data_IF_910223152248
#
_entry.id   IF_910223152248
#
_cell.length_a   1.000
_cell.length_b   1.000
_cell.length_c   1.000
_cell.angle_alpha   90.00
_cell.angle_beta   90.00
_cell.angle_gamma   90.00
#
_symmetry.space_group_name_H-M   'P 1'
#
loop_
_entity.id
_entity.type
_entity.pdbx_description
1 polymer ?
#
# COMPACT_ATOMS: atom_id res chain seq x y z
N UNK A 1 -6.06 4.51 -0.91
CA UNK A 1 -5.80 3.09 0.43
C UNK A 1 -6.03 4.16 1.44
N UNK A 2 -6.57 3.27 2.62
CA UNK A 2 -6.85 4.72 4.08
C UNK A 2 -5.92 3.39 4.85
N UNK A 3 -5.46 4.19 5.90
CA UNK A 3 -4.67 3.32 6.80
C UNK A 3 -4.74 3.95 8.66
N UNK A 4 -4.60 3.09 9.51
CA UNK A 4 -4.66 3.86 11.08
C UNK A 4 -3.33 3.00 11.34
N UNK A 5 -2.89 3.97 12.42
CA UNK A 5 -1.84 3.35 13.79
C UNK A 5 -2.37 3.14 14.91
N UNK A 6 -1.88 2.03 15.21
CA UNK A 6 -2.43 1.70 16.91
C UNK A 6 -1.25 1.72 17.33
N UNK A 7 -0.95 2.23 18.41
CA UNK A 7 -0.08 2.53 19.47
C UNK A 7 -0.21 0.80 20.69
N UNK A 8 0.61 0.15 20.67
CA UNK A 8 1.46 -0.85 21.57
C UNK A 8 2.29 -0.60 21.78
N UNK A 9 2.43 -0.07 23.51
CA UNK A 9 3.87 -0.14 23.95
C UNK A 9 5.22 1.03 23.14
N UNK A 10 5.63 -0.14 23.29
CA UNK A 10 7.04 0.59 22.13
C UNK A 10 6.93 -0.11 20.55
N UNK A 11 6.13 -0.65 20.32
CA UNK A 11 5.59 -0.97 18.95
C UNK A 11 4.18 0.00 18.32
N UNK A 12 4.61 0.74 17.29
CA UNK A 12 2.99 0.64 16.38
C UNK A 12 2.77 -0.19 15.25
N UNK A 13 1.55 -0.91 15.05
CA UNK A 13 0.79 -1.59 14.03
C UNK A 13 0.29 -0.52 13.01
N UNK A 14 0.47 -0.72 12.15
CA UNK A 14 0.00 -0.49 10.68
C UNK A 14 -1.03 -0.94 10.39
N UNK A 15 -2.03 -0.80 9.86
CA UNK A 15 -3.11 -1.42 9.29
C UNK A 15 -3.45 -0.39 8.08
N UNK A 16 -3.74 -1.08 6.83
CA UNK A 16 -3.89 -0.79 5.94
C UNK A 16 -5.30 -1.56 5.07
N UNK A 17 -6.02 -0.38 4.12
CA UNK A 17 -6.84 -1.11 3.29
C UNK A 17 -7.37 -0.60 1.79
N UNK A 18 -6.97 -1.00 1.34
CA UNK A 18 -7.09 -0.81 -0.49
C UNK A 18 -8.95 -0.24 -0.75
N UNK A 19 -9.82 -0.87 -0.03
CA UNK A 19 -10.97 -0.75 -0.45
C UNK A 19 -12.04 0.66 -1.33
N UNK A 20 -11.13 1.28 -1.18
CA UNK A 20 -11.10 2.70 -1.37
C UNK A 20 -11.15 2.86 -3.35
N UNK A 21 -9.74 2.31 -3.62
CA UNK A 21 -9.45 1.96 -4.86
C UNK A 21 -10.01 0.88 -5.55
N UNK A 22 -11.50 0.48 -4.77
CA UNK A 22 -11.73 -1.24 -5.33
C UNK A 22 -11.00 -1.99 -5.29
N UNK A 23 -9.86 -2.43 -4.27
CA UNK A 23 -9.25 -3.80 -4.26
C UNK A 23 -9.54 -4.14 -2.80
N UNK A 24 -9.98 -5.59 -3.04
CA UNK A 24 -10.20 -6.97 -1.75
C UNK A 24 -8.57 -7.10 -1.21
N UNK A 25 -7.90 -6.22 -0.82
CA UNK A 25 -7.07 -6.45 0.36
C UNK A 25 -7.06 -5.81 1.24
N UNK A 26 -6.47 -6.17 2.55
CA UNK A 26 -5.77 -5.40 3.42
C UNK A 26 -4.48 -6.06 4.16
N UNK A 27 -4.18 -5.05 4.72
CA UNK A 27 -2.84 -5.33 5.44
C UNK A 27 -2.73 -4.96 6.74
N UNK A 28 -2.10 -5.56 7.85
CA UNK A 28 -0.98 -5.36 8.90
C UNK A 28 0.11 -5.95 8.90
N UNK A 29 0.77 -4.81 9.97
CA UNK A 29 2.37 -5.15 10.37
C UNK A 29 2.59 -4.08 11.72
N UNK A 30 3.81 -4.77 12.04
CA UNK A 30 4.32 -3.69 13.98
C UNK A 30 5.54 -3.31 13.13
N UNK A 31 6.05 -2.02 13.84
CA UNK A 31 7.23 -1.36 13.92
C UNK A 31 7.59 -0.88 14.73
N UNK A 32 8.40 -0.83 15.23
CA UNK A 32 9.08 -0.71 16.47
C UNK A 32 9.64 0.58 16.52
N UNK A 33 8.67 1.64 17.65
CA UNK A 33 8.58 2.81 17.58
C UNK A 33 7.45 3.49 18.02
N UNK A 34 7.07 4.42 17.64
CA UNK A 34 6.08 5.70 17.73
C UNK A 34 5.31 5.85 16.36
N UNK A 35 4.57 6.68 16.47
CA UNK A 35 3.93 6.82 15.18
C UNK A 35 4.47 7.35 14.30
N UNK A 36 5.99 8.31 14.30
CA UNK A 36 6.47 8.67 13.25
C UNK A 36 7.34 7.58 12.55
N UNK A 37 7.54 6.67 13.58
CA UNK A 37 8.25 5.56 13.00
C UNK A 37 7.41 4.70 11.98
N UNK A 38 6.23 4.73 12.09
CA UNK A 38 5.26 3.89 11.74
C UNK A 38 4.57 5.04 10.11
N UNK A 39 5.13 5.97 10.49
CA UNK A 39 4.53 6.89 9.26
C UNK A 39 5.20 7.25 7.97
N UNK A 40 6.88 6.72 8.73
CA UNK A 40 8.00 6.91 7.91
C UNK A 40 8.44 5.04 7.08
N UNK A 41 6.95 4.38 7.69
CA UNK A 41 7.66 2.89 7.17
C UNK A 41 6.27 2.67 6.60
N UNK A 42 5.36 3.20 6.56
CA UNK A 42 3.89 3.23 5.48
C UNK A 42 4.08 2.78 4.10
N UNK A 43 5.05 3.85 3.61
CA UNK A 43 5.06 3.92 1.78
C UNK A 43 5.86 2.41 1.90
N UNK A 44 6.98 1.86 2.32
CA UNK A 44 7.88 0.35 2.08
C UNK A 44 6.71 -0.60 2.35
N UNK A 45 5.62 -0.58 3.17
CA UNK A 45 4.94 -1.62 3.50
C UNK A 45 3.47 -1.41 1.95
N UNK A 46 3.03 -0.38 1.98
CA UNK A 46 2.37 -0.35 0.70
C UNK A 46 3.29 -0.73 -0.51
N UNK A 47 4.03 -0.41 -0.74
CA UNK A 47 4.72 -0.75 -2.33
C UNK A 47 4.88 -2.25 -2.09
N UNK A 48 5.19 -2.68 -0.92
CA UNK A 48 5.77 -4.26 -0.53
C UNK A 48 4.06 -5.18 -0.83
N UNK A 49 2.68 -4.21 -0.37
CA UNK A 49 1.94 -5.07 -0.61
C UNK A 49 1.20 -4.87 -1.98
N UNK A 50 1.64 -3.94 -2.70
CA UNK A 50 0.90 -3.38 -4.04
C UNK A 50 2.03 -4.61 -5.27
N UNK A 51 3.34 -4.27 -5.21
CA UNK A 51 4.07 -5.63 -5.61
C UNK A 51 3.74 -7.43 -5.31
N UNK A 52 3.53 -7.63 -4.03
CA UNK A 52 3.22 -8.91 -3.98
C UNK A 52 1.65 -9.04 -4.44
N UNK A 53 0.88 -8.75 -3.92
CA UNK A 53 -0.44 -8.82 -4.38
C UNK A 53 -0.86 -8.38 -5.78
N UNK A 54 0.26 -7.83 -6.91
CA UNK A 54 0.09 -7.78 -8.00
C UNK A 54 -1.40 -7.59 -9.00
N UNK A 55 -1.36 -9.08 -9.18
CA UNK A 55 -2.62 -9.16 -9.51
C UNK A 55 -3.90 -8.82 -9.12
N UNK A 56 -4.25 -8.40 -7.78
CA UNK A 56 -5.24 -7.48 -7.40
C UNK A 56 -5.49 -5.84 -7.98
N UNK A 57 -4.60 -5.22 -8.29
CA UNK A 57 -4.04 -4.06 -8.53
C UNK A 57 -4.42 -3.73 -9.85
N UNK A 58 -5.42 -2.79 -10.29
CA UNK A 58 -5.76 -2.52 -11.66
C UNK A 58 -4.62 -1.94 -12.69
N UNK A 59 -4.14 -3.18 -13.40
CA UNK A 59 -3.03 -2.82 -14.39
C UNK A 59 -3.43 -0.86 -15.28
N UNK A 60 -2.32 -0.44 -14.85
CA UNK A 60 -2.00 1.02 -15.73
C UNK A 60 -2.35 0.56 -16.50
N UNK A 61 -3.39 1.52 -17.34
CA UNK A 61 -3.39 1.64 -18.95
C UNK A 61 -2.20 2.05 -20.00
N UNK A 62 -1.57 1.46 -20.29
CA UNK A 62 -0.49 1.57 -20.97
C UNK A 62 -1.14 2.25 -22.10
N UNK A 63 -0.73 4.13 -22.39
CA UNK A 63 -1.50 4.90 -23.38
C UNK A 63 -1.07 3.54 -24.50
N UNK A 64 -2.09 3.26 -25.54
CA UNK A 64 -1.75 3.17 -26.59
C UNK A 64 -0.54 3.53 -27.39
N UNK A 65 0.59 3.31 -27.71
CA UNK A 65 1.60 4.04 -28.59
C UNK A 65 0.81 3.90 -29.78
N UNK A 66 0.57 4.88 -30.28
CA UNK A 66 0.22 5.06 -31.63
C UNK A 66 1.33 5.00 -32.48
N UNK A 67 1.20 3.62 -32.52
CA UNK A 67 1.85 2.89 -33.65
C UNK A 67 1.88 3.82 -34.78
N UNK A 68 2.63 4.50 -35.54
CA UNK A 68 2.94 5.19 -36.46
C UNK A 68 3.10 3.69 -37.34
N UNK A 69 2.23 3.88 -38.37
CA UNK A 69 1.90 3.40 -39.63
C UNK A 69 2.00 4.55 -40.49
N UNK A 70 2.63 5.52 -41.07
CA UNK A 70 2.01 6.09 -42.39
C UNK A 70 2.58 4.75 -43.30
#
# INVERSE_FOLDING_TARGET
MTYEFINDGDTTIIKVNFSDEGVELSGETSVKGDESAAVAYLPVFESDLRRNFAEKFPVPEIPAENGGMI
#
